data_IF_243103520766
#
_entry.id   IF_243103520766
#
_cell.length_a   1.000
_cell.length_b   1.000
_cell.length_c   1.000
_cell.angle_alpha   90.00
_cell.angle_beta   90.00
_cell.angle_gamma   90.00
#
_symmetry.space_group_name_H-M   'P 1'
#
loop_
_entity.id
_entity.type
_entity.pdbx_description
1 polymer ?
#
# COMPACT_ATOMS: atom_id res chain seq x y z
N UNK A 1 -0.78 -7.59 53.89
CA UNK A 1 -1.13 -5.47 53.03
C UNK A 1 0.27 -5.43 53.45
N UNK A 2 0.86 -4.75 54.59
CA UNK A 2 2.07 -4.59 55.07
C UNK A 2 3.58 -4.54 54.40
N UNK A 3 3.71 -5.88 54.24
CA UNK A 3 4.69 -6.57 53.63
C UNK A 3 4.74 -6.35 51.94
N UNK A 4 3.61 -6.33 51.65
CA UNK A 4 3.46 -6.09 50.10
C UNK A 4 4.07 -4.61 49.97
N UNK A 5 3.35 -3.57 50.93
CA UNK A 5 3.94 -2.19 50.58
C UNK A 5 5.20 -2.29 51.07
N UNK A 6 5.81 -2.70 51.79
CA UNK A 6 7.28 -2.75 51.99
C UNK A 6 8.13 -3.02 51.61
N UNK A 7 7.95 -4.30 50.54
CA UNK A 7 8.35 -4.67 49.52
C UNK A 7 8.41 -4.06 48.19
N UNK A 8 7.32 -2.91 48.07
CA UNK A 8 6.69 -1.95 46.86
C UNK A 8 7.70 -0.89 46.94
N UNK A 9 8.35 -0.43 47.96
CA UNK A 9 8.96 1.09 48.82
C UNK A 9 10.39 0.24 48.48
N UNK A 10 10.94 -0.84 48.72
CA UNK A 10 11.85 -1.15 48.35
C UNK A 10 12.27 -1.17 46.83
N UNK A 11 11.60 -1.32 46.23
CA UNK A 11 11.45 -1.99 44.81
C UNK A 11 11.86 -0.36 44.10
N UNK A 12 10.60 0.22 44.65
CA UNK A 12 11.38 2.20 44.20
C UNK A 12 12.40 3.10 44.86
N UNK A 13 12.36 2.37 45.97
CA UNK A 13 13.65 2.88 46.67
C UNK A 13 15.26 2.43 45.92
N UNK A 14 15.00 1.33 45.02
CA UNK A 14 15.83 0.48 44.29
C UNK A 14 16.23 1.45 43.50
N UNK A 15 15.19 1.52 42.43
CA UNK A 15 15.03 2.21 40.83
C UNK A 15 15.11 3.86 40.84
N UNK A 16 14.86 4.22 41.88
CA UNK A 16 15.38 5.64 42.29
C UNK A 16 16.73 6.31 42.80
N UNK A 17 17.17 4.83 43.68
CA UNK A 17 18.68 5.33 43.84
C UNK A 17 19.39 4.63 42.35
N UNK A 18 18.75 3.87 41.64
CA UNK A 18 19.30 3.33 39.98
C UNK A 18 19.68 4.55 38.99
N UNK A 19 18.53 5.01 38.96
CA UNK A 19 18.06 6.33 38.17
C UNK A 19 18.85 7.61 39.05
N UNK A 20 19.28 7.84 40.39
CA UNK A 20 20.24 9.15 40.65
C UNK A 20 21.65 8.74 40.42
N UNK A 21 22.33 7.44 40.85
CA UNK A 21 23.48 7.17 40.19
C UNK A 21 23.76 7.21 39.04
N UNK A 22 22.91 7.43 37.92
CA UNK A 22 23.16 7.23 36.51
C UNK A 22 22.81 8.96 36.34
N UNK A 23 22.31 9.50 36.90
CA UNK A 23 21.97 10.61 36.53
C UNK A 23 23.20 11.60 36.73
N UNK A 24 23.85 10.93 37.65
CA UNK A 24 24.83 11.58 38.50
C UNK A 24 26.33 11.38 37.14
N UNK A 25 26.16 10.08 36.89
CA UNK A 25 27.29 9.51 35.91
C UNK A 25 27.21 10.09 34.68
N UNK A 26 25.65 10.67 34.00
CA UNK A 26 25.12 11.09 32.89
C UNK A 26 25.97 13.08 32.97
N UNK A 27 25.71 13.21 34.01
CA UNK A 27 26.08 14.77 34.61
C UNK A 27 27.55 15.42 34.51
N UNK A 28 28.40 13.97 35.27
CA UNK A 28 29.76 14.19 35.37
C UNK A 28 30.34 14.01 33.88
N UNK A 29 30.04 13.38 32.97
CA UNK A 29 30.54 12.60 31.49
C UNK A 29 29.18 12.74 29.88
N UNK A 30 28.67 14.42 30.33
CA UNK A 30 27.46 14.64 29.56
C UNK A 30 27.94 14.53 27.89
N UNK A 31 29.50 14.88 27.73
CA UNK A 31 30.02 14.75 26.12
C UNK A 31 30.25 12.96 25.84
N UNK A 32 30.69 12.56 26.62
CA UNK A 32 30.73 10.76 26.22
C UNK A 32 29.29 10.04 26.12
N UNK A 33 28.62 10.39 26.39
CA UNK A 33 27.07 10.08 26.12
C UNK A 33 26.42 10.70 25.35
N UNK A 34 26.76 11.54 24.75
CA UNK A 34 26.25 12.83 23.30
C UNK A 34 26.78 12.32 21.89
N UNK A 35 28.04 12.09 22.39
CA UNK A 35 28.84 11.29 21.04
C UNK A 35 28.72 9.86 21.29
N UNK A 36 28.31 9.36 22.74
CA UNK A 36 28.24 7.46 22.24
C UNK A 36 26.54 7.36 21.92
N UNK A 37 25.69 8.41 22.02
CA UNK A 37 24.35 8.31 21.24
C UNK A 37 24.35 8.00 19.86
N UNK A 38 25.41 9.54 19.36
CA UNK A 38 25.33 10.31 17.78
C UNK A 38 26.13 8.78 16.86
N UNK A 39 27.17 8.49 17.46
CA UNK A 39 27.79 7.04 16.73
C UNK A 39 26.67 6.03 16.77
N UNK A 40 26.16 5.42 17.82
CA UNK A 40 25.16 4.63 17.74
C UNK A 40 24.04 4.94 16.56
N UNK A 41 23.33 6.15 16.73
CA UNK A 41 22.98 6.45 15.49
C UNK A 41 23.41 6.37 14.27
N UNK A 42 24.59 7.35 14.00
CA UNK A 42 25.27 6.96 13.14
C UNK A 42 25.33 5.16 12.37
N UNK A 43 26.04 4.16 13.02
CA UNK A 43 26.19 2.93 13.30
C UNK A 43 24.49 2.58 12.43
N UNK A 44 23.76 2.75 13.38
CA UNK A 44 22.29 2.09 12.87
C UNK A 44 22.07 2.63 12.19
N UNK A 45 21.88 4.17 11.30
CA UNK A 45 21.38 4.60 9.82
C UNK A 45 22.24 3.98 9.03
N UNK A 46 23.55 3.34 9.03
CA UNK A 46 23.82 2.50 7.90
C UNK A 46 23.21 1.39 7.19
N UNK A 47 22.23 0.90 8.10
CA UNK A 47 21.20 0.06 7.20
C UNK A 47 19.74 0.79 6.53
N UNK A 48 19.79 2.17 6.61
CA UNK A 48 18.95 2.53 5.31
C UNK A 48 19.04 1.72 4.54
N UNK A 49 19.91 2.13 3.21
CA UNK A 49 19.65 1.65 2.20
C UNK A 49 19.61 0.08 2.26
N UNK A 50 19.11 -0.22 2.92
CA UNK A 50 18.43 -2.36 3.01
C UNK A 50 17.23 -1.77 2.91
N UNK A 51 16.86 -0.67 2.85
CA UNK A 51 15.20 -0.68 2.89
C UNK A 51 14.60 -1.04 1.72
N UNK A 52 13.60 -2.70 1.72
CA UNK A 52 12.96 -3.09 0.78
C UNK A 52 11.40 -2.61 1.41
N UNK A 53 10.57 -2.28 0.46
CA UNK A 53 9.20 -1.77 0.36
C UNK A 53 8.25 -2.68 -0.07
N UNK A 54 7.57 -3.84 0.88
CA UNK A 54 6.98 -4.95 -0.16
C UNK A 54 5.21 -4.13 0.17
N UNK A 55 4.93 -4.66 -1.44
CA UNK A 55 3.52 -3.94 -1.74
C UNK A 55 2.51 -4.77 -2.19
N UNK A 56 2.97 -6.72 -1.45
CA UNK A 56 2.44 -7.46 -1.61
C UNK A 56 0.94 -7.40 -0.65
N UNK A 57 0.15 -7.43 -1.54
CA UNK A 57 -1.01 -7.54 -0.47
C UNK A 57 -1.43 -8.61 0.06
N UNK A 58 -1.22 -10.12 -0.88
CA UNK A 58 -1.57 -10.85 -0.16
C UNK A 58 -0.55 -11.35 0.78
N UNK A 59 0.88 -10.94 0.96
CA UNK A 59 1.84 -11.27 2.08
C UNK A 59 1.59 -10.30 3.25
N UNK A 60 1.12 -9.09 2.81
CA UNK A 60 0.48 -7.73 4.04
C UNK A 60 -0.35 -8.73 4.70
N UNK A 61 -1.70 -9.40 4.16
CA UNK A 61 -2.99 -9.33 4.95
C UNK A 61 -3.40 -10.58 4.99
N UNK A 62 -2.52 -11.75 4.30
CA UNK A 62 -2.46 -12.96 4.68
C UNK A 62 -1.98 -13.80 5.58
N UNK A 63 -2.36 -14.25 7.05
CA UNK A 63 -1.93 -14.68 8.19
C UNK A 63 -1.07 -15.92 7.53
N UNK A 64 0.24 -16.22 8.12
CA UNK A 64 1.25 -17.03 7.81
C UNK A 64 0.65 -18.49 7.74
N UNK A 65 -0.50 -18.81 8.81
CA UNK A 65 -1.09 -20.03 9.24
C UNK A 65 -2.47 -19.99 8.36
N UNK A 66 -2.88 -19.00 7.52
CA UNK A 66 -4.17 -18.92 7.19
C UNK A 66 -4.38 -20.49 5.96
N UNK A 67 -5.42 -21.36 5.76
CA UNK A 67 -5.48 -22.00 5.42
C UNK A 67 -5.30 -21.82 3.37
N UNK A 68 -5.82 -20.53 3.62
CA UNK A 68 -5.86 -19.93 2.06
C UNK A 68 -4.35 -19.38 1.54
N UNK A 69 -3.58 -19.56 2.32
CA UNK A 69 -2.07 -19.76 2.25
C UNK A 69 -1.74 -20.84 1.13
N UNK A 70 -1.95 -22.17 2.27
CA UNK A 70 -1.17 -23.44 2.10
C UNK A 70 -2.05 -23.51 0.34
N UNK A 71 -3.37 -23.54 -0.12
CA UNK A 71 -4.48 -23.31 -1.20
C UNK A 71 -3.51 -22.61 -2.14
N UNK A 72 -3.30 -21.68 -1.94
CA UNK A 72 -2.55 -20.79 -2.81
C UNK A 72 -0.85 -21.11 -3.44
N UNK A 73 -0.20 -21.79 -2.32
CA UNK A 73 0.98 -22.20 -2.42
C UNK A 73 0.91 -23.43 -3.38
N UNK A 74 -0.20 -24.75 -3.11
CA UNK A 74 -0.36 -25.85 -4.11
C UNK A 74 -0.68 -25.29 -5.19
N UNK A 75 -1.56 -24.14 -5.42
CA UNK A 75 -2.23 -23.97 -6.78
C UNK A 75 -0.96 -23.64 -7.83
N UNK A 76 0.00 -22.79 -6.69
CA UNK A 76 1.24 -22.24 -8.04
C UNK A 76 2.27 -23.16 -8.18
N UNK A 77 2.36 -24.03 -7.45
CA UNK A 77 2.93 -25.44 -7.67
C UNK A 77 2.44 -26.04 -8.86
N UNK A 78 1.29 -26.28 -8.23
CA UNK A 78 0.11 -27.01 -9.87
C UNK A 78 0.24 -26.68 -10.98
N UNK A 79 0.51 -25.37 -10.72
CA UNK A 79 0.53 -24.40 -12.13
C UNK A 79 1.60 -24.72 -12.82
N UNK A 80 3.00 -24.61 -11.73
CA UNK A 80 4.29 -25.12 -12.81
C UNK A 80 4.15 -26.60 -13.12
N UNK A 81 3.51 -27.93 -12.61
CA UNK A 81 4.05 -28.91 -12.89
C UNK A 81 4.06 -28.84 -14.31
N UNK A 82 4.67 -29.67 -15.48
CA UNK A 82 4.49 -29.74 -16.36
C UNK A 82 3.37 -30.68 -17.21
N UNK A 83 2.74 -30.38 -17.93
CA UNK A 83 1.39 -30.82 -18.43
C UNK A 83 1.53 -31.53 -19.25
N UNK A 84 1.87 -33.03 -18.99
CA UNK A 84 2.65 -33.69 -19.97
C UNK A 84 1.89 -34.48 -21.01
N UNK A 85 1.04 -35.12 -21.62
CA UNK A 85 0.87 -35.78 -23.10
C UNK A 85 -0.33 -34.67 -23.80
N UNK A 86 -0.23 -33.67 -22.91
CA UNK A 86 -1.51 -32.46 -23.90
C UNK A 86 -0.67 -31.94 -24.84
N UNK A 87 -1.40 -32.37 -26.51
CA UNK A 87 -0.78 -32.17 -27.10
C UNK A 87 -1.59 -30.93 -27.66
N UNK A 88 -1.48 -29.81 -27.18
CA UNK A 88 -1.48 -28.54 -27.46
C UNK A 88 -0.23 -27.25 -27.81
N UNK A 89 0.83 -27.78 -27.87
CA UNK A 89 1.86 -27.54 -27.88
C UNK A 89 2.57 -26.24 -28.36
N UNK A 90 1.60 -25.51 -28.91
CA UNK A 90 1.74 -24.29 -29.53
C UNK A 90 1.44 -22.92 -28.59
N UNK A 91 0.55 -22.99 -27.67
CA UNK A 91 -0.64 -22.20 -26.30
C UNK A 91 0.22 -22.40 -25.30
N UNK A 92 0.68 -23.35 -24.45
CA UNK A 92 0.68 -23.80 -23.62
C UNK A 92 2.50 -24.01 -23.35
N UNK A 93 3.75 -24.23 -24.06
CA UNK A 93 4.46 -24.07 -24.30
C UNK A 93 5.43 -22.73 -23.30
N UNK A 94 4.82 -21.49 -24.52
CA UNK A 94 4.72 -20.38 -23.84
C UNK A 94 4.02 -19.99 -22.36
N UNK A 95 3.31 -20.83 -21.64
CA UNK A 95 2.94 -20.72 -20.00
C UNK A 95 4.00 -21.24 -19.56
N UNK A 96 5.03 -22.21 -19.73
CA UNK A 96 6.30 -22.84 -18.81
C UNK A 96 7.24 -22.23 -19.20
N UNK A 97 7.41 -21.65 -20.05
CA UNK A 97 8.99 -20.71 -20.42
C UNK A 97 9.19 -19.28 -20.31
N UNK A 98 7.61 -18.66 -19.86
CA UNK A 98 7.45 -17.72 -18.97
C UNK A 98 7.77 -17.33 -17.46
N UNK A 99 7.90 -18.86 -17.00
CA UNK A 99 8.06 -19.03 -15.60
C UNK A 99 10.05 -18.68 -15.56
N UNK A 100 10.62 -18.59 -16.58
CA UNK A 100 12.01 -18.44 -16.40
C UNK A 100 12.51 -17.37 -16.67
N UNK A 101 12.03 -16.73 -18.09
CA UNK A 101 12.15 -14.97 -18.58
C UNK A 101 11.71 -13.79 -17.50
N UNK A 102 12.11 -13.17 -17.17
CA UNK A 102 11.30 -11.72 -16.39
C UNK A 102 10.12 -11.70 -17.62
N UNK A 103 8.73 -11.86 -17.81
CA UNK A 103 8.10 -11.73 -18.70
C UNK A 103 7.29 -11.10 -17.91
N UNK A 104 6.47 -10.08 -17.77
CA UNK A 104 5.41 -9.28 -17.62
C UNK A 104 3.78 -9.16 -18.43
N UNK A 105 3.21 -10.49 -17.23
CA UNK A 105 1.23 -10.95 -17.80
C UNK A 105 0.81 -10.06 -17.07
N UNK A 106 -0.23 -9.19 -17.78
CA UNK A 106 -1.21 -8.22 -17.37
C UNK A 106 -2.46 -7.96 -17.57
N UNK A 107 -3.16 -7.81 -17.43
CA UNK A 107 -5.06 -7.97 -17.87
C UNK A 107 -5.38 -6.07 -17.68
N UNK A 108 -4.97 -5.43 -19.10
CA UNK A 108 -6.01 -3.98 -19.16
C UNK A 108 -7.14 -4.15 -19.43
N UNK A 109 -7.59 -3.80 -17.79
CA UNK A 109 -9.58 -3.89 -17.91
C UNK A 109 -10.02 -2.83 -17.21
N UNK A 110 -11.12 -2.35 -17.91
CA UNK A 110 -11.88 -0.97 -17.51
C UNK A 110 -13.49 -1.17 -17.52
N UNK A 111 -13.86 -0.65 -16.76
CA UNK A 111 -15.52 -0.69 -16.89
C UNK A 111 -16.02 0.78 -17.37
N UNK A 112 -16.88 0.33 -18.48
CA UNK A 112 -17.54 1.40 -19.15
C UNK A 112 -18.59 1.40 -18.38
N UNK A 113 -19.50 2.77 -17.85
CA UNK A 113 -20.43 2.87 -16.90
C UNK A 113 -20.80 4.19 -18.10
N UNK A 114 -22.56 4.47 -17.83
CA UNK A 114 -22.59 5.67 -18.18
C UNK A 114 -23.18 6.69 -17.36
N UNK A 115 -22.65 8.11 -17.68
CA UNK A 115 -22.65 8.77 -16.25
C UNK A 115 -24.43 8.82 -15.54
N UNK A 116 -25.22 9.23 -16.36
CA UNK A 116 -26.77 8.96 -16.11
C UNK A 116 -26.84 7.77 -15.49
N UNK A 117 -26.35 6.66 -15.45
CA UNK A 117 -26.25 5.30 -14.93
C UNK A 117 -27.65 4.35 -16.05
N UNK A 118 -27.39 4.75 -17.24
CA UNK A 118 -28.69 4.29 -18.24
C UNK A 118 -27.92 3.03 -18.85
N UNK A 119 -28.68 2.15 -19.49
CA UNK A 119 -28.61 0.95 -19.82
C UNK A 119 -27.46 1.27 -20.99
N UNK A 120 -26.53 0.55 -20.43
CA UNK A 120 -26.00 0.13 -21.92
C UNK A 120 -25.64 -1.12 -22.65
N UNK A 121 -26.49 -2.08 -22.72
CA UNK A 121 -27.17 -2.96 -23.76
C UNK A 121 -27.87 -2.23 -24.73
N UNK A 122 -27.72 -1.28 -25.57
CA UNK A 122 -28.01 -0.63 -26.60
C UNK A 122 -27.34 -0.62 -27.76
N UNK A 123 -28.09 -1.05 -28.84
CA UNK A 123 -26.85 -0.96 -30.33
C UNK A 123 -25.90 0.01 -30.42
N UNK A 124 -26.66 1.14 -30.13
CA UNK A 124 -26.39 2.43 -30.37
C UNK A 124 -24.44 2.55 -29.77
N UNK A 125 -24.73 1.95 -28.21
CA UNK A 125 -24.09 2.54 -27.13
C UNK A 125 -23.03 1.09 -27.44
N UNK A 126 -23.45 0.16 -27.75
CA UNK A 126 -22.65 -0.94 -27.86
C UNK A 126 -21.72 -1.09 -29.14
N UNK A 127 -21.92 -0.27 -30.36
CA UNK A 127 -21.02 0.07 -31.45
C UNK A 127 -20.17 0.88 -31.45
N UNK A 128 -21.11 1.99 -30.37
CA UNK A 128 -19.50 2.96 -29.80
C UNK A 128 -18.64 2.94 -28.96
N UNK A 129 -18.93 1.68 -27.77
CA UNK A 129 -17.88 0.81 -27.36
C UNK A 129 -16.94 0.23 -27.87
N UNK A 130 -17.65 -0.70 -28.83
CA UNK A 130 -16.61 -1.45 -29.78
C UNK A 130 -15.76 -0.53 -30.66
N UNK A 131 -15.99 0.25 -31.00
CA UNK A 131 -15.53 1.42 -31.95
C UNK A 131 -14.17 2.04 -31.18
N UNK A 132 -14.47 2.43 -29.75
CA UNK A 132 -13.57 3.23 -29.31
C UNK A 132 -12.28 1.75 -28.65
N UNK A 133 -12.96 0.67 -28.59
CA UNK A 133 -11.75 -0.30 -28.46
C UNK A 133 -11.23 -0.59 -29.45
N UNK A 134 -11.53 -0.44 -30.70
CA UNK A 134 -10.34 -0.49 -31.70
C UNK A 134 -9.23 1.08 -31.96
N UNK A 135 -10.19 2.21 -31.54
CA UNK A 135 -9.48 3.43 -31.61
C UNK A 135 -8.18 3.52 -30.35
N UNK A 136 -8.39 2.66 -29.58
CA UNK A 136 -7.29 2.49 -28.08
C UNK A 136 -5.98 1.94 -28.54
N UNK A 137 -6.41 0.67 -29.55
CA UNK A 137 -5.50 0.43 -30.02
C UNK A 137 -4.13 0.88 -30.88
N UNK A 138 -4.84 1.99 -31.15
CA UNK A 138 -3.38 2.70 -32.26
C UNK A 138 -2.84 3.93 -31.42
N UNK A 139 -2.75 4.01 -30.30
CA UNK A 139 -2.57 4.56 -29.59
C UNK A 139 -1.26 4.36 -28.78
N UNK A 140 -0.52 5.59 -29.06
CA UNK A 140 1.22 5.30 -29.21
C UNK A 140 1.70 6.36 -27.92
N UNK A 141 2.73 6.30 -27.66
CA UNK A 141 3.55 7.12 -26.46
C UNK A 141 4.98 7.34 -26.95
N UNK A 142 4.83 8.64 -26.71
CA UNK A 142 6.94 8.25 -26.94
C UNK A 142 7.33 8.57 -25.78
N UNK A 143 8.08 7.73 -25.22
CA UNK A 143 9.31 7.67 -23.99
C UNK A 143 11.01 7.13 -24.22
N UNK A 144 11.67 8.28 -23.72
CA UNK A 144 12.99 8.06 -24.53
C UNK A 144 13.25 8.80 -25.89
N UNK A 145 12.77 9.00 -26.32
CA UNK A 145 13.21 9.19 -28.20
C UNK A 145 12.73 7.69 -28.71
N UNK A 146 11.73 6.75 -27.92
CA UNK A 146 11.38 6.03 -28.90
C UNK A 146 9.89 6.07 -28.99
N UNK A 147 9.31 5.57 -30.19
CA UNK A 147 7.68 5.11 -29.54
C UNK A 147 7.56 4.03 -29.66
N UNK A 148 6.42 3.83 -28.84
CA UNK A 148 6.13 2.62 -27.98
C UNK A 148 4.42 2.01 -28.50
N UNK A 149 4.02 1.23 -29.27
CA UNK A 149 2.54 1.11 -29.60
C UNK A 149 2.07 0.12 -28.75
N UNK A 150 0.75 0.15 -28.74
CA UNK A 150 0.11 -1.07 -28.31
C UNK A 150 0.39 -2.58 -28.56
N UNK A 151 1.07 -2.42 -29.93
CA UNK A 151 1.73 -3.70 -30.47
C UNK A 151 2.56 -4.06 -29.83
N UNK A 152 3.51 -3.30 -28.25
CA UNK A 152 4.51 -3.92 -28.43
C UNK A 152 4.50 -3.87 -26.47
N UNK A 153 3.31 -4.36 -26.16
CA UNK A 153 2.77 -4.54 -25.21
C UNK A 153 1.91 -5.67 -25.01
N UNK A 154 1.11 -5.62 -26.06
CA UNK A 154 -0.15 -6.60 -25.75
C UNK A 154 0.40 -8.18 -26.26
N UNK A 155 -0.28 -9.07 -25.90
CA UNK A 155 -0.50 -10.36 -26.08
C UNK A 155 -0.59 -10.87 -27.38
N UNK A 156 0.31 -11.07 -28.35
CA UNK A 156 -0.08 -11.42 -30.25
C UNK A 156 -0.28 -12.65 -29.86
N UNK A 157 -1.13 -13.48 -30.89
CA UNK A 157 -1.58 -14.47 -31.30
C UNK A 157 -0.20 -15.26 -32.05
N UNK A 158 -0.50 -16.39 -32.44
CA UNK A 158 1.21 -17.25 -32.55
C UNK A 158 0.85 -16.87 -34.06
N UNK A 159 2.01 -16.74 -34.77
CA UNK A 159 2.02 -15.82 -35.76
C UNK A 159 1.91 -14.32 -36.19
N UNK A 160 0.81 -13.99 -35.69
CA UNK A 160 0.59 -12.82 -35.68
C UNK A 160 1.49 -11.63 -35.11
N UNK A 161 1.82 -10.63 -36.27
CA UNK A 161 2.31 -8.95 -35.83
C UNK A 161 1.63 -8.35 -35.12
N UNK A 162 0.54 -8.25 -35.27
CA UNK A 162 -0.23 -6.99 -34.20
C UNK A 162 -1.24 -7.77 -33.20
N UNK A 163 -1.66 -6.91 -32.55
CA UNK A 163 -2.47 -7.14 -31.49
C UNK A 163 -3.88 -8.16 -31.98
N UNK A 164 -4.50 -8.87 -31.36
CA UNK A 164 -5.97 -8.95 -31.72
C UNK A 164 -7.03 -8.56 -31.29
N UNK A 165 -7.98 -7.65 -31.39
CA UNK A 165 -9.04 -7.43 -30.14
C UNK A 165 -10.47 -8.55 -29.76
N UNK A 166 -9.82 -9.74 -29.88
CA UNK A 166 -10.57 -11.10 -29.88
C UNK A 166 -12.04 -10.76 -28.51
N UNK A 167 -10.94 -10.20 -27.53
CA UNK A 167 -11.72 -10.03 -26.50
C UNK A 167 -12.91 -9.34 -26.10
N UNK A 168 -12.88 -8.17 -27.03
CA UNK A 168 -13.91 -7.46 -27.23
C UNK A 168 -14.95 -7.51 -28.45
N UNK A 169 -14.55 -8.57 -29.37
CA UNK A 169 -15.23 -8.90 -30.39
C UNK A 169 -16.83 -9.48 -29.97
N UNK A 170 -16.98 -9.80 -28.67
CA UNK A 170 -18.60 -9.97 -28.06
C UNK A 170 -19.52 -8.78 -27.95
N UNK A 171 -18.91 -7.80 -28.04
CA UNK A 171 -19.36 -6.47 -27.84
C UNK A 171 -20.55 -6.33 -29.75
N UNK A 172 -19.76 -6.42 -30.55
CA UNK A 172 -20.35 -6.67 -31.83
C UNK A 172 -21.35 -7.53 -31.89
N UNK A 173 -21.44 -8.61 -31.25
CA UNK A 173 -22.15 -9.50 -31.05
C UNK A 173 -23.63 -9.41 -30.47
N UNK A 174 -23.11 -8.73 -29.35
CA UNK A 174 -24.08 -8.08 -28.18
C UNK A 174 -24.73 -6.72 -29.43
N UNK A 175 -24.27 -6.28 -29.89
CA UNK A 175 -25.09 -4.90 -30.63
C UNK A 175 -25.93 -5.32 -31.66
N UNK A 176 -25.88 -6.59 -32.25
CA UNK A 176 -26.53 -7.68 -33.36
C UNK A 176 -27.29 -8.06 -32.47
N UNK A 177 -27.36 -8.97 -31.24
CA UNK A 177 -28.76 -9.32 -30.16
C UNK A 177 -29.32 -8.25 -29.75
N UNK A 178 -29.22 -7.17 -29.63
CA UNK A 178 -29.82 -6.28 -28.94
C UNK A 178 -30.65 -5.18 -29.54
N UNK A 179 -30.61 -5.24 -31.31
CA UNK A 179 -30.37 -3.94 -32.34
C UNK A 179 -32.18 -4.04 -32.18
N UNK A 180 -32.79 -5.01 -32.23
CA UNK A 180 -34.12 -5.39 -32.55
C UNK A 180 -35.44 -6.14 -31.52
N UNK A 181 -34.98 -6.35 -30.75
CA UNK A 181 -35.45 -7.27 -29.72
C UNK A 181 -35.90 -8.64 -30.11
N UNK A 182 -35.80 -9.10 -31.41
CA UNK A 182 -35.97 -9.62 -32.43
C UNK A 182 -35.40 -11.43 -31.48
N UNK A 183 -34.13 -11.10 -31.08
CA UNK A 183 -33.61 -11.73 -30.49
C UNK A 183 -33.89 -12.96 -29.45
N UNK A 184 -34.93 -12.38 -28.96
CA UNK A 184 -35.92 -12.88 -27.65
C UNK A 184 -36.93 -14.40 -28.18
N UNK A 185 -37.69 -13.86 -29.32
CA UNK A 185 -38.11 -14.62 -30.18
C UNK A 185 -37.79 -16.17 -31.14
N UNK A 186 -36.23 -15.98 -31.25
CA UNK A 186 -35.56 -17.18 -31.49
C UNK A 186 -35.74 -18.01 -30.37
N UNK A 187 -36.31 -19.31 -30.48
CA UNK A 187 -36.29 -20.63 -29.49
C UNK A 187 -34.38 -20.72 -29.58
N UNK A 188 -33.62 -20.85 -30.44
CA UNK A 188 -32.02 -21.18 -29.76
C UNK A 188 -31.55 -20.43 -29.46
N UNK A 189 -31.64 -19.00 -29.63
CA UNK A 189 -30.83 -17.95 -28.36
C UNK A 189 -31.76 -17.62 -27.09
N UNK A 190 -30.83 -17.98 -26.13
CA UNK A 190 -31.52 -17.61 -25.10
C UNK A 190 -30.69 -16.78 -24.10
N UNK A 191 -30.95 -15.34 -24.06
CA UNK A 191 -30.35 -14.29 -23.52
C UNK A 191 -30.29 -14.09 -22.25
N UNK A 192 -30.01 -15.10 -21.47
CA UNK A 192 -30.34 -15.82 -19.73
C UNK A 192 -28.86 -14.65 -19.10
N UNK A 193 -29.23 -14.54 -17.89
CA UNK A 193 -28.04 -14.39 -17.33
C UNK A 193 -27.86 -14.92 -16.10
N UNK A 194 -26.70 -15.71 -15.74
CA UNK A 194 -25.54 -15.54 -15.80
C UNK A 194 -24.60 -16.14 -17.11
N UNK A 195 -25.47 -17.55 -17.72
CA UNK A 195 -25.23 -18.29 -18.86
C UNK A 195 -25.78 -17.74 -19.99
N UNK A 196 -25.53 -17.10 -21.52
CA UNK A 196 -26.34 -17.17 -22.28
C UNK A 196 -26.05 -18.39 -23.09
N UNK A 197 -27.02 -18.74 -23.99
CA UNK A 197 -27.27 -19.91 -24.72
C UNK A 197 -27.49 -19.53 -25.98
N UNK A 198 -26.44 -19.75 -26.98
CA UNK A 198 -25.93 -18.94 -28.32
C UNK A 198 -26.30 -20.27 -29.12
N UNK A 199 -27.08 -20.52 -30.07
CA UNK A 199 -27.20 -21.97 -30.80
C UNK A 199 -26.65 -23.01 -29.71
N UNK A 200 -27.63 -23.45 -28.44
CA UNK A 200 -27.15 -24.09 -28.23
C UNK A 200 -25.59 -24.24 -27.67
N UNK A 201 -24.85 -23.64 -27.64
CA UNK A 201 -23.04 -23.35 -26.87
C UNK A 201 -23.50 -21.91 -25.65
N UNK A 202 -23.36 -22.76 -24.83
CA UNK A 202 -23.21 -21.96 -23.31
C UNK A 202 -22.08 -20.87 -23.28
N UNK A 203 -22.20 -19.26 -23.19
CA UNK A 203 -21.42 -18.35 -23.11
C UNK A 203 -21.55 -18.04 -21.51
N UNK A 204 -20.50 -18.15 -21.05
CA UNK A 204 -20.20 -16.84 -19.61
C UNK A 204 -20.24 -15.85 -19.65
N UNK A 205 -21.43 -14.88 -19.54
CA UNK A 205 -21.22 -13.31 -19.80
C UNK A 205 -20.98 -12.87 -18.18
N UNK A 206 -21.04 -13.12 -17.25
CA UNK A 206 -20.66 -12.68 -15.49
C UNK A 206 -19.96 -12.10 -15.69
N UNK A 207 -18.73 -12.05 -16.33
CA UNK A 207 -17.24 -11.63 -16.07
C UNK A 207 -17.35 -10.41 -17.10
N UNK A 208 -18.74 -10.35 -17.82
CA UNK A 208 -18.38 -9.00 -18.86
C UNK A 208 -19.29 -7.68 -18.76
N UNK A 209 -20.70 -8.35 -17.84
CA UNK A 209 -21.58 -7.34 -18.08
C UNK A 209 -21.80 -7.27 -16.27
N UNK A 210 -21.90 -6.47 -15.76
CA UNK A 210 -22.75 -5.51 -14.15
C UNK A 210 -23.69 -5.13 -14.19
N UNK A 211 -23.96 -5.20 -12.82
CA UNK A 211 -25.66 -4.54 -12.56
C UNK A 211 -26.65 -4.63 -13.62
N UNK A 212 -27.07 -5.78 -13.83
CA UNK A 212 -27.67 -6.38 -14.47
C UNK A 212 -28.96 -6.33 -14.32
N UNK A 213 -30.45 -5.94 -14.64
CA UNK A 213 -31.56 -6.05 -14.62
C UNK A 213 -31.88 -7.38 -15.40
N UNK A 214 -32.58 -8.34 -15.30
CA UNK A 214 -33.66 -9.24 -15.66
C UNK A 214 -34.88 -9.69 -15.92
N UNK A 215 -35.63 -9.98 -16.96
CA UNK A 215 -36.88 -10.10 -17.13
C UNK A 215 -37.27 -11.25 -17.05
N UNK A 216 -39.04 -11.75 -16.55
CA UNK A 216 -39.30 -12.94 -17.13
C UNK A 216 -38.81 -14.27 -16.47
N UNK A 217 -39.47 -15.37 -16.34
CA UNK A 217 -38.76 -17.20 -15.79
C UNK A 217 -37.61 -17.43 -15.99
N UNK A 218 -37.23 -16.99 -17.55
CA UNK A 218 -35.82 -17.70 -17.98
C UNK A 218 -34.76 -16.51 -17.33
N UNK A 219 -34.91 -15.55 -16.52
CA UNK A 219 -34.33 -14.41 -16.42
C UNK A 219 -33.70 -13.97 -17.56
N UNK A 220 -34.28 -13.88 -18.67
CA UNK A 220 -33.74 -12.55 -20.03
C UNK A 220 -33.25 -11.37 -19.46
N UNK A 221 -31.84 -10.92 -20.31
CA UNK A 221 -31.61 -9.77 -19.85
C UNK A 221 -32.03 -8.56 -20.26
N UNK A 222 -32.45 -7.45 -19.30
CA UNK A 222 -33.44 -6.54 -20.12
C UNK A 222 -32.42 -5.05 -19.91
N UNK A 223 -31.44 -5.31 -18.76
CA UNK A 223 -30.35 -3.65 -19.04
C UNK A 223 -29.19 -4.10 -18.31
N UNK A 224 -27.80 -3.58 -18.63
CA UNK A 224 -26.65 -3.82 -17.99
C UNK A 224 -26.35 -2.55 -17.72
N UNK A 225 -26.09 -2.21 -16.34
CA UNK A 225 -25.37 -0.54 -15.92
C UNK A 225 -23.52 -0.97 -16.21
N UNK A 226 -22.77 -1.64 -16.28
CA UNK A 226 -21.16 -1.76 -16.30
C UNK A 226 -21.06 -2.84 -17.61
N UNK A 227 -20.53 -2.72 -18.53
CA UNK A 227 -19.70 -3.60 -19.38
C UNK A 227 -18.30 -3.45 -19.41
N UNK A 228 -17.65 -4.44 -19.26
CA UNK A 228 -15.67 -4.61 -19.17
C UNK A 228 -15.56 -4.63 -20.64
N UNK A 229 -14.17 -4.27 -20.87
CA UNK A 229 -13.65 -4.17 -22.41
C UNK A 229 -11.73 -4.18 -21.51
N UNK A 230 -11.04 -5.66 -21.93
CA UNK A 230 -10.13 -5.98 -22.20
C UNK A 230 -9.51 -6.44 -22.88
N UNK A 231 -7.97 -6.04 -22.07
CA UNK A 231 -6.72 -6.85 -23.34
C UNK A 231 -5.96 -7.38 -22.30
N UNK A 232 -5.15 -8.38 -23.43
CA UNK A 232 -4.37 -9.09 -22.59
C UNK A 232 -2.45 -8.76 -22.96
N UNK A 233 -2.03 -8.53 -21.83
CA UNK A 233 -0.63 -7.77 -21.78
C UNK A 233 0.32 -8.94 -21.58
N UNK A 234 1.22 -8.91 -22.24
CA UNK A 234 2.96 -10.09 -22.22
C UNK A 234 3.64 -9.46 -23.31
N UNK A 235 4.50 -9.13 -22.56
CA UNK A 235 6.21 -8.52 -22.68
C UNK A 235 7.13 -8.86 -22.15
N UNK A 236 8.85 -9.23 -22.49
CA UNK A 236 9.34 -9.09 -21.56
C UNK A 236 9.64 -8.19 -20.97
N UNK A 237 9.55 -8.12 -19.56
CA UNK A 237 10.29 -7.39 -18.77
C UNK A 237 11.65 -6.60 -19.18
N UNK A 238 11.91 -5.38 -18.62
CA UNK A 238 13.08 -4.84 -18.76
C UNK A 238 12.72 -3.13 -18.62
N UNK A 239 13.50 -3.18 -17.26
CA UNK A 239 13.37 -1.41 -16.25
C UNK A 239 12.99 -0.29 -17.19
N UNK A 240 13.57 -0.38 -18.29
CA UNK A 240 12.94 0.51 -19.56
C UNK A 240 11.59 0.48 -19.81
N UNK A 241 11.35 -0.76 -20.70
CA UNK A 241 10.10 -1.06 -20.64
C UNK A 241 8.46 -1.25 -19.74
N UNK A 242 9.09 -1.48 -18.39
CA UNK A 242 8.55 -0.91 -17.61
C UNK A 242 7.92 0.34 -17.05
N UNK A 243 8.86 1.22 -17.72
CA UNK A 243 8.78 2.14 -17.22
C UNK A 243 7.83 3.01 -18.49
N UNK A 244 8.34 2.66 -20.21
CA UNK A 244 8.00 3.10 -21.03
C UNK A 244 5.82 2.70 -20.66
N UNK A 245 5.35 0.99 -20.02
CA UNK A 245 4.34 0.91 -19.87
C UNK A 245 3.88 1.35 -18.96
N UNK A 246 4.36 2.03 -18.09
CA UNK A 246 3.40 3.23 -17.00
C UNK A 246 3.18 4.29 -17.61
N UNK A 247 4.20 5.20 -18.19
CA UNK A 247 3.23 6.09 -19.17
C UNK A 247 2.48 5.64 -20.66
N UNK A 248 2.36 4.37 -21.10
CA UNK A 248 1.52 4.28 -21.92
C UNK A 248 0.39 4.22 -21.16
N UNK A 249 0.31 3.61 -19.81
CA UNK A 249 -1.50 2.91 -18.89
C UNK A 249 -1.52 4.72 -19.02
N UNK A 250 -0.88 5.70 -18.40
CA UNK A 250 -1.20 7.06 -18.39
C UNK A 250 -1.87 7.59 -19.66
N UNK A 251 -1.43 7.12 -20.94
CA UNK A 251 -2.03 7.45 -21.98
C UNK A 251 -3.09 7.48 -22.75
N UNK A 252 -3.24 5.70 -22.07
CA UNK A 252 -4.66 5.11 -22.30
C UNK A 252 -5.78 5.57 -21.62
N UNK A 253 -5.30 6.11 -20.14
CA UNK A 253 -6.29 7.14 -19.15
C UNK A 253 -7.00 8.35 -20.11
N UNK A 254 -5.58 8.81 -20.52
CA UNK A 254 -5.92 9.99 -21.23
C UNK A 254 -6.78 9.89 -22.24
N UNK A 255 -6.75 8.97 -22.88
CA UNK A 255 -7.62 8.85 -24.23
C UNK A 255 -9.23 8.33 -23.41
N UNK A 256 -9.15 7.81 -22.85
CA UNK A 256 -10.66 7.22 -21.93
C UNK A 256 -11.28 8.76 -21.68
N UNK A 257 -10.59 9.88 -20.92
CA UNK A 257 -11.01 11.08 -20.24
C UNK A 257 -11.61 11.94 -21.60
N UNK A 258 -10.91 11.75 -23.04
CA UNK A 258 -11.38 12.40 -24.35
C UNK A 258 -12.73 11.79 -24.83
N UNK A 259 -12.40 10.80 -24.47
CA UNK A 259 -14.49 9.72 -24.99
C UNK A 259 -15.17 10.05 -23.86
N UNK A 260 -14.66 10.29 -22.84
CA UNK A 260 -16.20 10.63 -21.63
C UNK A 260 -16.72 12.07 -22.06
N UNK A 261 -16.04 12.86 -22.14
CA UNK A 261 -16.43 14.36 -23.06
C UNK A 261 -17.53 14.03 -24.13
N UNK A 262 -16.88 12.92 -24.96
CA UNK A 262 -17.83 13.24 -26.51
C UNK A 262 -19.21 11.84 -26.25
N UNK A 263 -19.21 11.15 -25.58
CA UNK A 263 -20.05 9.79 -24.54
C UNK A 263 -20.82 9.68 -23.84
N UNK A 264 -20.46 11.01 -23.21
CA UNK A 264 -20.94 10.55 -21.14
C UNK A 264 -21.10 9.05 -20.83
N UNK A 265 -19.67 8.54 -21.71
CA UNK A 265 -19.06 7.31 -21.25
C UNK A 265 -18.07 7.29 -20.14
N UNK A 266 -18.27 7.09 -18.92
CA UNK A 266 -17.37 6.66 -17.91
C UNK A 266 -16.47 5.49 -18.08
N UNK A 267 -14.84 5.65 -18.18
CA UNK A 267 -14.20 4.25 -18.22
C UNK A 267 -13.40 4.02 -16.92
N UNK A 268 -13.59 3.34 -16.12
CA UNK A 268 -12.91 3.62 -15.04
C UNK A 268 -11.53 2.15 -15.19
N UNK A 269 -10.54 2.45 -15.29
CA UNK A 269 -9.50 1.55 -15.18
C UNK A 269 -9.61 0.46 -13.81
N UNK A 270 -9.12 -0.75 -13.92
CA UNK A 270 -8.92 -1.91 -12.99
C UNK A 270 -7.84 -3.07 -13.63
N UNK A 271 -7.04 -2.88 -12.90
CA UNK A 271 -5.71 -2.97 -12.45
C UNK A 271 -5.85 -4.00 -11.24
N UNK A 272 -5.18 -5.52 -11.54
CA UNK A 272 -4.62 -5.89 -10.63
C UNK A 272 -3.77 -5.36 -10.10
N UNK A 273 -2.63 -4.83 -10.08
CA UNK A 273 -2.14 -3.99 -9.47
C UNK A 273 -1.95 -2.80 -9.05
N UNK A 274 -3.47 -2.10 -10.04
CA UNK A 274 -4.10 -0.51 -8.90
C UNK A 274 -4.11 -0.57 -7.81
N UNK A 275 -4.04 -1.49 -7.01
CA UNK A 275 -4.13 -1.46 -5.74
C UNK A 275 -2.65 -1.17 -5.12
N UNK A 276 -2.07 -1.75 -5.57
CA UNK A 276 -0.20 -1.58 -4.91
C UNK A 276 0.22 0.00 -5.63
N UNK A 277 -0.28 0.52 -6.57
CA UNK A 277 -0.17 1.93 -7.01
C UNK A 277 -1.04 2.97 -6.23
N UNK A 278 -2.02 2.33 -5.76
CA UNK A 278 -2.79 3.15 -5.05
C UNK A 278 -1.84 3.43 -3.15
N UNK A 279 -1.44 1.92 -2.97
CA UNK A 279 -0.43 2.03 -1.66
C UNK A 279 0.74 2.47 -1.89
N UNK A 280 1.16 3.18 -2.73
CA UNK A 280 2.21 3.56 -3.28
C UNK A 280 2.09 5.08 -3.16
N UNK A 281 0.80 5.49 -3.72
CA UNK A 281 0.21 7.19 -3.34
C UNK A 281 -0.12 7.63 -2.05
N UNK A 282 -0.34 5.97 -1.02
CA UNK A 282 -0.30 6.44 0.36
C UNK A 282 1.09 7.16 0.61
N UNK A 283 1.84 6.26 0.35
CA UNK A 283 3.47 6.59 0.73
C UNK A 283 3.92 8.43 0.51
N UNK A 284 3.79 8.89 -0.75
CA UNK A 284 3.95 9.64 -1.53
C UNK A 284 3.24 10.87 -1.09
N UNK A 285 1.76 10.49 -0.71
CA UNK A 285 0.69 11.44 0.14
C UNK A 285 1.34 12.03 1.31
N UNK A 286 1.77 10.86 2.42
CA UNK A 286 1.76 10.70 3.32
C UNK A 286 3.39 11.45 3.44
N UNK A 287 4.52 11.28 3.10
CA UNK A 287 5.43 11.74 3.08
C UNK A 287 5.72 13.73 3.35
N UNK A 288 5.18 14.08 2.78
CA UNK A 288 4.88 15.78 2.79
C UNK A 288 4.82 16.14 4.50
N UNK A 289 3.05 15.18 4.38
CA UNK A 289 2.49 15.70 5.65
C UNK A 289 3.64 15.21 7.11
N UNK A 290 4.71 14.59 6.61
CA UNK A 290 5.95 14.33 7.76
C UNK A 290 6.39 15.44 8.21
N UNK A 291 6.66 16.29 7.44
CA UNK A 291 7.74 17.64 8.01
C UNK A 291 6.70 18.27 8.29
N UNK A 292 5.31 18.41 7.74
CA UNK A 292 4.96 19.92 8.55
C UNK A 292 4.15 19.40 9.68
N UNK A 293 4.16 17.98 10.02
CA UNK A 293 3.64 17.25 11.71
C UNK A 293 4.69 17.92 12.32
N UNK A 294 5.86 17.62 12.08
CA UNK A 294 6.94 17.53 12.56
C UNK A 294 7.55 19.10 13.09
N UNK A 295 7.34 19.88 11.72
CA UNK A 295 7.20 21.30 11.89
C UNK A 295 6.11 22.17 13.18
N UNK A 296 5.18 21.42 13.15
CA UNK A 296 4.25 22.15 14.01
C UNK A 296 4.66 21.55 15.33
N UNK A 297 4.75 20.11 15.63
CA UNK A 297 4.95 19.67 17.08
C UNK A 297 6.19 20.41 17.36
N UNK A 298 7.26 20.71 16.51
CA UNK A 298 8.66 21.57 17.32
C UNK A 298 7.77 23.07 17.32
N UNK A 299 7.29 23.72 16.82
CA UNK A 299 6.62 24.86 16.92
C UNK A 299 6.05 24.57 18.31
N UNK A 300 5.30 23.64 18.90
CA UNK A 300 4.05 23.65 19.85
C UNK A 300 5.05 23.88 20.60
N UNK A 301 5.92 22.84 21.03
CA UNK A 301 7.25 22.22 22.07
C UNK A 301 7.72 23.51 22.16
N UNK A 302 8.37 24.53 21.06
CA UNK A 302 9.22 25.85 21.45
C UNK A 302 8.26 26.43 21.95
N UNK A 303 6.78 26.39 21.88
CA UNK A 303 6.01 27.85 22.28
C UNK A 303 5.17 27.10 24.01
N UNK A 304 5.19 25.57 23.86
CA UNK A 304 5.25 25.44 24.97
C UNK A 304 6.06 25.43 26.38
N UNK A 305 7.34 25.52 25.99
CA UNK A 305 8.72 25.83 26.90
C UNK A 305 8.86 27.23 26.55
N UNK A 306 8.57 28.16 26.13
CA UNK A 306 8.55 29.41 26.66
C UNK A 306 8.09 30.29 27.33
N UNK A 307 8.29 30.23 28.30
CA UNK A 307 8.30 31.26 29.59
C UNK A 307 8.21 32.62 29.52
N UNK A 308 7.61 33.48 30.21
CA UNK A 308 7.52 35.14 30.34
C UNK A 308 8.93 35.12 30.53
N UNK A 309 9.60 34.82 31.83
CA UNK A 309 11.20 35.02 31.68
C UNK A 309 11.86 34.54 30.92
N UNK A 310 12.59 34.74 30.31
CA UNK A 310 13.62 34.79 29.67
C UNK A 310 14.64 33.61 29.89
N UNK A 311 14.90 33.55 31.53
CA UNK A 311 16.05 33.23 31.72
C UNK A 311 15.29 31.84 32.42
N UNK A 312 14.11 31.68 32.61
CA UNK A 312 13.56 30.26 32.80
C UNK A 312 13.26 29.67 31.60
N UNK A 313 13.25 30.28 30.59
CA UNK A 313 12.76 29.73 28.86
C UNK A 313 13.41 28.48 28.82
N UNK A 314 13.27 27.17 28.27
CA UNK A 314 14.19 26.17 27.65
C UNK A 314 13.72 25.84 26.68
N UNK A 315 13.53 26.88 25.46
CA UNK A 315 12.80 26.06 24.44
C UNK A 315 14.34 25.46 23.42
N UNK A 316 15.90 25.49 23.74
CA UNK A 316 16.70 24.80 23.14
C UNK A 316 16.44 23.34 23.87
N UNK A 317 15.92 22.98 24.65
CA UNK A 317 16.13 21.72 25.35
C UNK A 317 14.60 21.20 24.60
N UNK A 318 13.49 21.66 24.74
CA UNK A 318 12.52 21.00 23.82
C UNK A 318 12.78 20.56 22.19
N UNK A 319 13.86 21.96 21.99
CA UNK A 319 14.30 21.85 20.51
C UNK A 319 15.21 20.53 20.20
N UNK A 320 16.05 20.03 21.19
CA UNK A 320 16.47 18.94 21.19
C UNK A 320 15.81 17.72 21.52
N UNK A 321 14.91 17.48 22.56
CA UNK A 321 14.18 16.61 22.81
C UNK A 321 13.25 16.01 21.21
N UNK A 322 12.81 16.92 20.20
CA UNK A 322 12.28 16.63 18.96
C UNK A 322 13.23 16.01 18.57
N UNK A 323 14.79 16.24 17.96
CA UNK A 323 15.76 15.85 17.29
C UNK A 323 15.93 14.36 18.13
N UNK A 324 16.23 13.92 19.31
CA UNK A 324 16.15 13.22 20.16
C UNK A 324 15.81 11.73 19.60
N UNK A 325 14.18 12.02 19.61
CA UNK A 325 12.75 10.81 19.30
C UNK A 325 13.20 10.74 17.76
N UNK A 326 13.73 11.98 17.00
CA UNK A 326 13.39 11.97 15.13
C UNK A 326 14.55 10.87 15.28
N UNK A 327 16.17 10.87 15.87
CA UNK A 327 17.26 10.05 15.56
C UNK A 327 17.16 8.60 16.37
N UNK A 328 16.15 8.65 16.85
CA UNK A 328 15.45 6.83 18.19
C UNK A 328 14.48 6.64 16.64
N UNK A 329 13.82 7.51 16.02
CA UNK A 329 13.07 6.74 14.84
C UNK A 329 14.17 6.23 13.75
N UNK A 330 15.34 7.18 13.43
CA UNK A 330 16.05 6.67 12.22
C UNK A 330 16.76 5.41 12.73
N UNK A 331 17.08 5.23 13.81
CA UNK A 331 18.10 4.24 14.61
C UNK A 331 17.13 2.46 14.58
N UNK A 332 16.18 2.86 14.70
CA UNK A 332 14.75 1.67 14.72
C UNK A 332 14.58 1.34 13.38
N UNK A 333 14.35 2.20 12.60
CA UNK A 333 14.40 1.93 11.11
C UNK A 333 15.52 1.26 10.35
N UNK A 334 16.66 1.91 10.74
CA UNK A 334 17.79 1.41 10.17
C UNK A 334 18.35 0.08 10.74
N UNK A 335 17.98 -0.25 12.10
CA UNK A 335 18.46 -1.32 12.49
C UNK A 335 17.53 -2.60 11.94
N UNK A 336 16.03 -2.30 11.69
CA UNK A 336 14.78 -3.34 11.52
C UNK A 336 15.33 -3.27 9.87
N UNK A 337 15.48 -2.85 9.07
CA UNK A 337 15.75 -2.83 7.81
C UNK A 337 17.44 -3.47 7.26
N UNK A 338 18.14 -3.53 8.61
CA UNK A 338 19.39 -4.21 8.60
C UNK A 338 19.35 -5.81 9.13
N UNK A 339 18.54 -5.97 9.79
CA UNK A 339 17.75 -7.32 9.89
C UNK A 339 16.66 -7.60 8.78
N UNK A 340 16.65 -7.31 7.74
CA UNK A 340 16.16 -7.53 6.61
C UNK A 340 14.33 -7.67 6.95
N UNK A 341 14.01 -7.00 7.39
CA UNK A 341 12.19 -6.76 7.78
C UNK A 341 11.92 -5.72 6.58
N UNK A 342 10.70 -6.16 5.72
CA UNK A 342 10.53 -5.11 4.86
C UNK A 342 9.71 -3.64 5.19
N UNK A 343 9.68 -2.56 4.30
CA UNK A 343 8.85 -1.71 4.84
C UNK A 343 7.68 -1.49 3.97
N UNK A 344 6.27 -1.83 5.37
CA UNK A 344 4.70 -1.77 4.47
C UNK A 344 4.56 -0.37 4.56
N UNK A 345 3.57 0.05 3.13
CA UNK A 345 3.05 1.47 3.27
C UNK A 345 2.22 2.11 4.39
N UNK A 346 1.40 0.72 5.06
CA UNK A 346 0.75 1.16 6.22
C UNK A 346 1.50 1.83 7.22
N UNK A 347 2.47 1.11 7.97
CA UNK A 347 4.02 1.57 8.68
C UNK A 347 3.88 3.02 8.54
N UNK A 348 3.80 3.88 7.46
CA UNK A 348 3.99 5.14 7.38
C UNK A 348 3.40 6.30 8.39
N UNK A 349 2.68 5.71 8.68
CA UNK A 349 1.51 6.29 10.11
C UNK A 349 2.32 5.89 11.80
N UNK A 350 3.02 5.04 11.57
CA UNK A 350 3.99 4.92 13.10
C UNK A 350 4.96 6.05 13.41
N UNK A 351 5.97 6.41 12.55
CA UNK A 351 6.73 7.41 13.07
C UNK A 351 5.63 8.29 13.74
N UNK A 352 4.65 8.93 12.74
CA UNK A 352 3.86 10.40 14.12
C UNK A 352 3.46 10.13 15.40
N UNK A 353 2.93 8.74 15.62
CA UNK A 353 2.45 8.02 16.74
C UNK A 353 3.63 7.71 17.56
N UNK A 354 4.95 7.04 17.24
CA UNK A 354 5.88 7.16 18.10
C UNK A 354 6.74 8.26 18.20
N UNK A 355 6.63 9.57 17.90
CA UNK A 355 6.94 10.60 17.96
C UNK A 355 5.96 11.77 18.86
N UNK A 356 4.79 11.08 19.33
CA UNK A 356 4.00 12.07 20.21
C UNK A 356 4.20 11.59 21.58
N UNK A 357 4.36 9.96 21.70
CA UNK A 357 4.67 9.21 22.85
C UNK A 357 5.96 9.55 23.24
N UNK A 358 7.26 9.67 22.38
CA UNK A 358 8.51 10.12 22.94
C UNK A 358 8.49 11.55 22.85
N UNK A 359 7.79 12.30 22.73
CA UNK A 359 7.46 13.67 23.22
C UNK A 359 7.08 13.96 23.90
N UNK A 360 6.64 13.17 25.09
CA UNK A 360 5.54 13.30 25.68
C UNK A 360 6.65 12.83 27.70
N UNK A 361 7.36 11.86 26.98
CA UNK A 361 8.52 11.57 27.90
C UNK A 361 9.44 12.82 28.19
N UNK A 362 9.39 13.11 27.53
CA UNK A 362 10.63 14.22 27.27
C UNK A 362 10.14 15.57 27.86
N UNK A 363 8.99 15.94 28.12
CA UNK A 363 8.45 17.15 28.57
C UNK A 363 8.55 16.92 29.86
N UNK A 364 8.01 15.48 30.59
CA UNK A 364 8.21 14.79 31.59
C UNK A 364 9.55 14.95 32.72
N UNK A 365 10.39 14.68 32.05
CA UNK A 365 12.11 15.04 32.09
C UNK A 365 12.30 16.93 32.67
N UNK A 366 11.83 17.23 31.69
CA UNK A 366 11.79 18.96 31.49
C UNK A 366 11.03 19.45 32.63
N UNK A 367 9.55 18.91 32.83
CA UNK A 367 9.40 19.18 34.21
C UNK A 367 10.27 18.93 35.67
N UNK A 368 10.49 17.81 35.42
CA UNK A 368 11.44 17.38 36.82
C UNK A 368 12.58 18.19 36.99
N UNK A 369 13.09 18.68 35.55
CA UNK A 369 14.42 19.98 35.42
C UNK A 369 13.74 20.89 36.38
N UNK A 370 12.54 21.53 35.78
CA UNK A 370 11.98 22.73 36.47
C UNK A 370 12.16 22.68 37.49
N UNK A 371 11.55 22.07 38.59
CA UNK A 371 11.63 21.68 39.99
C UNK A 371 12.49 21.87 40.88
N UNK A 372 13.71 21.19 40.22
CA UNK A 372 14.82 20.90 41.02
C UNK A 372 15.44 22.60 41.00
N UNK A 373 16.14 22.38 42.40
CA UNK A 373 16.81 23.60 42.82
C UNK A 373 17.81 24.03 41.58
N UNK A 374 17.91 25.41 41.65
CA UNK A 374 19.07 25.77 40.33
C UNK A 374 20.21 26.07 41.22
N UNK A 375 20.33 25.91 42.81
CA UNK A 375 21.51 26.11 43.29
C UNK A 375 22.98 25.19 43.04
N UNK A 376 22.06 23.89 42.75
CA UNK A 376 22.56 22.88 43.13
C UNK A 376 23.77 22.68 41.65
N UNK A 377 24.75 21.90 42.04
CA UNK A 377 25.76 21.51 40.63
C UNK A 377 25.13 20.45 39.74
N UNK A 378 25.31 20.78 38.89
CA UNK A 378 24.91 20.20 37.07
C UNK A 378 24.32 18.94 37.72
N UNK A 379 25.53 18.05 37.86
CA UNK A 379 25.29 16.94 38.05
C UNK A 379 24.68 16.43 39.04
N UNK A 380 24.41 16.96 40.62
CA UNK A 380 23.25 16.20 41.42
C UNK A 380 21.92 17.27 40.77
N UNK A 381 22.04 17.97 39.91
CA UNK A 381 20.41 18.21 39.82
C UNK A 381 20.19 17.49 38.41
N UNK A 382 21.07 17.17 37.71
CA UNK A 382 21.01 15.72 36.86
C UNK A 382 20.64 14.46 37.12
N UNK A 383 20.95 13.90 38.53
CA UNK A 383 20.97 12.97 39.45
C UNK A 383 19.23 12.87 40.28
N UNK A 384 19.15 14.05 40.57
CA UNK A 384 17.66 14.46 41.27
C UNK A 384 16.56 14.27 39.93
N UNK A 385 16.61 15.66 38.82
CA UNK A 385 15.97 14.68 37.56
C UNK A 385 15.83 13.46 37.22
N UNK A 386 16.46 12.83 36.94
CA UNK A 386 16.60 11.50 36.44
C UNK A 386 16.01 10.74 37.79
N UNK A 387 16.08 10.52 38.82
CA UNK A 387 15.70 9.88 40.12
C UNK A 387 14.37 10.26 40.20
N UNK A 388 13.95 11.89 39.76
CA UNK A 388 12.43 11.86 39.92
C UNK A 388 11.77 11.43 39.02
N UNK A 389 11.83 11.35 37.30
CA UNK A 389 10.93 10.91 36.16
C UNK A 389 11.39 9.94 35.47
N UNK A 390 12.57 9.36 35.98
CA UNK A 390 13.06 7.92 35.31
C UNK A 390 12.18 7.00 36.35
N UNK A 391 11.77 6.88 37.21
CA UNK A 391 10.70 5.70 37.40
C UNK A 391 9.32 6.09 36.51
N UNK A 392 8.59 7.09 36.84
CA UNK A 392 7.54 7.27 35.81
C UNK A 392 7.32 7.31 34.57
N UNK A 393 8.92 7.37 33.53
CA UNK A 393 9.00 7.02 32.34
C UNK A 393 9.21 5.10 32.07
N UNK A 394 10.27 4.91 32.94
CA UNK A 394 9.97 3.38 33.07
C UNK A 394 8.47 2.68 32.67
N UNK A 395 7.75 3.18 33.79
CA UNK A 395 6.33 2.32 33.71
C UNK A 395 5.54 2.99 32.63
N UNK A 396 5.41 3.99 31.63
CA UNK A 396 5.13 4.35 30.66
C UNK A 396 5.60 3.51 29.45
N UNK A 397 6.92 3.10 29.12
CA UNK A 397 7.53 2.62 28.35
C UNK A 397 7.29 1.01 28.88
N UNK A 398 7.13 0.30 29.61
CA UNK A 398 6.47 -1.04 29.96
C UNK A 398 5.40 -0.97 29.53
N UNK A 399 4.19 -0.37 29.79
CA UNK A 399 3.49 -0.74 29.47
C UNK A 399 2.78 -0.51 27.91
N UNK A 400 3.17 0.49 27.41
CA UNK A 400 3.49 0.45 25.80
C UNK A 400 4.33 -0.98 24.99
N UNK A 401 5.03 -0.89 25.78
CA UNK A 401 6.01 -2.36 24.98
C UNK A 401 4.99 -3.70 25.61
N UNK A 402 4.53 -3.62 26.73
CA UNK A 402 3.63 -4.93 26.71
C UNK A 402 2.24 -4.57 25.99
N UNK A 403 1.60 -3.73 25.36
CA UNK A 403 0.74 -3.59 24.56
C UNK A 403 1.02 -3.92 23.11
N UNK A 404 1.91 -3.13 22.92
CA UNK A 404 2.22 -3.41 21.19
C UNK A 404 2.70 -4.89 21.23
N UNK A 405 3.51 -5.00 21.75
CA UNK A 405 4.25 -6.94 22.54
C UNK A 405 2.76 -7.71 22.33
N UNK A 406 1.73 -7.41 23.06
CA UNK A 406 0.87 -8.28 22.80
C UNK A 406 -0.31 -8.39 21.95
N UNK A 407 -0.51 -7.15 21.39
CA UNK A 407 -1.23 -7.07 19.78
C UNK A 407 -0.19 -7.73 18.89
N UNK A 408 1.24 -7.82 19.04
CA UNK A 408 1.94 -8.70 18.25
C UNK A 408 1.79 -10.02 18.03
N UNK A 409 1.56 -10.96 19.55
CA UNK A 409 1.57 -12.07 20.00
C UNK A 409 0.13 -12.62 19.43
N UNK A 410 -1.10 -11.77 19.66
CA UNK A 410 -2.68 -12.13 19.27
C UNK A 410 -2.47 -12.38 17.98
N UNK A 411 -1.93 -11.18 16.66
CA UNK A 411 -2.02 -11.25 15.07
C UNK A 411 -0.86 -12.51 15.01
N UNK A 412 -0.19 -12.98 15.95
CA UNK A 412 0.80 -14.51 15.27
C UNK A 412 -0.07 -15.51 15.74
N UNK A 413 -1.42 -15.36 16.08
CA UNK A 413 -1.82 -16.71 17.14
C UNK A 413 -3.41 -17.06 15.99
N UNK A 414 -3.77 -15.88 15.13
CA UNK A 414 -4.95 -15.61 14.48
C UNK A 414 -4.21 -15.65 12.76
#
# INVERSE_FOLDING_TARGET
MKQLEDCSKKIEDLFIKCFYYHGLLVGRYPGRFLIGSLLLTAICTTGLPALKINLDLYKLFVPWDAPVRQEFERSTVFNEMPLGILQNTNRLKRQVDILKDPIRIDVIRFYAIHEDNLNLLESRTLRRIYRYTTEIMNTTVEFNDKIYRFEDFCQKDSGEEKCSNELNVWLKHAEILFRDGKANSNPNLQLSYPVMYLFNRPKNIGQVIYGVNVTGRKREISSAKVVTVHWYINFKSSPEKERAYVAFRKELDNFWLSKKNESKLKFIPHNDKAMNDELLLIIEVALPFAAVVSLQLMLFVVLSNYSRDIIKSKPVEGYLAVISVILSLICTFGLLFRLGMPFNPVSCTMPFLILAVGVDDAFLMLGAWRTTNRRLLIEERMALTMSDAGLSITVTSVTDFGCFGKFLWLFSME
#
